data_IF_331880160041
#
_entry.id   IF_331880160041
#
_cell.length_a   1.000
_cell.length_b   1.000
_cell.length_c   1.000
_cell.angle_alpha   90.00
_cell.angle_beta   90.00
_cell.angle_gamma   90.00
#
_symmetry.space_group_name_H-M   'P 1'
#
loop_
_entity.id
_entity.type
_entity.pdbx_description
1 polymer ?
#
# COMPACT_ATOMS: atom_id res chain seq x y z
N UNK A 1 -15.19 24.40 -1.60
CA UNK A 1 -15.82 24.38 -3.48
C UNK A 1 -16.11 22.87 -3.93
N UNK A 2 -14.62 22.47 -4.40
CA UNK A 2 -15.04 20.99 -5.12
C UNK A 2 -15.63 20.10 -4.56
N UNK A 3 -15.08 19.75 -3.78
CA UNK A 3 -15.93 18.66 -2.49
C UNK A 3 -17.10 18.85 -2.59
N UNK A 4 -18.19 19.81 -2.36
CA UNK A 4 -19.43 20.52 -2.53
C UNK A 4 -19.75 20.14 -3.87
N UNK A 5 -19.02 20.52 -4.90
CA UNK A 5 -19.58 20.33 -6.12
C UNK A 5 -19.58 19.04 -6.59
N UNK A 6 -18.58 18.44 -6.30
CA UNK A 6 -18.71 16.74 -6.54
C UNK A 6 -19.42 15.84 -6.28
N UNK A 7 -20.14 16.15 -4.75
CA UNK A 7 -21.09 16.08 -4.36
C UNK A 7 -20.19 14.41 -2.74
N UNK A 8 -19.26 14.86 -2.45
CA UNK A 8 -18.38 14.32 -1.56
C UNK A 8 -18.24 14.50 -0.22
N UNK A 9 -19.00 15.79 0.58
CA UNK A 9 -19.35 16.16 1.89
C UNK A 9 -19.59 14.97 2.57
N UNK A 10 -20.27 14.17 2.83
CA UNK A 10 -20.91 13.16 3.17
C UNK A 10 -19.84 11.88 3.51
N UNK A 11 -19.37 11.79 2.41
CA UNK A 11 -18.39 10.98 2.12
C UNK A 11 -16.67 11.35 3.44
N UNK A 12 -16.30 12.58 3.24
CA UNK A 12 -15.46 12.94 4.10
C UNK A 12 -15.82 13.26 5.78
N UNK A 13 -16.93 13.46 6.18
CA UNK A 13 -17.72 13.47 7.18
C UNK A 13 -17.78 11.86 7.54
N UNK A 14 -18.16 10.87 6.78
CA UNK A 14 -18.03 9.64 7.56
C UNK A 14 -16.70 8.66 7.91
N UNK A 15 -15.85 9.73 7.00
CA UNK A 15 -14.39 9.09 7.07
C UNK A 15 -13.81 9.67 8.40
N UNK A 16 -14.11 11.03 8.49
CA UNK A 16 -14.11 12.01 9.88
C UNK A 16 -14.32 11.50 11.04
N UNK A 17 -15.50 10.78 11.03
CA UNK A 17 -16.43 9.63 12.10
C UNK A 17 -15.77 9.28 12.44
N UNK A 18 -15.24 7.53 12.17
CA UNK A 18 -15.01 6.64 12.19
C UNK A 18 -13.44 6.52 12.70
N UNK A 19 -12.88 7.97 12.12
CA UNK A 19 -11.02 8.27 12.37
C UNK A 19 -10.83 9.13 13.79
N UNK A 20 -12.15 9.78 14.04
CA UNK A 20 -12.03 10.53 15.52
C UNK A 20 -12.71 9.56 16.74
N UNK A 21 -13.50 8.42 16.01
CA UNK A 21 -13.96 7.69 17.29
C UNK A 21 -12.88 6.81 17.72
N UNK A 22 -12.00 6.08 16.54
CA UNK A 22 -10.71 5.77 16.74
C UNK A 22 -9.69 6.57 18.06
N UNK A 23 -9.21 7.39 17.43
CA UNK A 23 -8.69 8.50 17.63
C UNK A 23 -9.00 8.40 19.61
N UNK A 24 -10.27 8.89 20.12
CA UNK A 24 -10.85 8.54 21.20
C UNK A 24 -10.93 7.66 21.90
N UNK A 25 -10.93 6.39 21.16
CA UNK A 25 -11.08 4.85 21.83
C UNK A 25 -9.53 4.38 21.96
N UNK A 26 -8.89 4.99 22.03
CA UNK A 26 -7.21 4.61 22.07
C UNK A 26 -6.90 3.70 21.06
N UNK A 27 -7.62 3.65 19.66
CA UNK A 27 -6.79 2.97 18.31
C UNK A 27 -6.38 3.89 17.76
N UNK A 28 -4.61 3.30 17.33
CA UNK A 28 -3.72 4.23 16.53
C UNK A 28 -4.40 4.28 15.12
N UNK A 29 -4.45 6.16 14.54
CA UNK A 29 -4.88 6.06 12.91
C UNK A 29 -3.61 6.15 12.48
N UNK A 30 -3.06 5.76 11.21
CA UNK A 30 -1.81 6.31 10.75
C UNK A 30 -2.44 8.07 10.07
N UNK A 31 -0.91 8.46 10.12
CA UNK A 31 -0.99 10.14 9.66
C UNK A 31 -1.84 10.40 8.28
N UNK A 32 -2.05 9.20 7.43
CA UNK A 32 -2.55 9.76 6.04
C UNK A 32 -1.55 8.83 4.93
N UNK A 33 -2.10 8.70 4.19
CA UNK A 33 -1.04 7.66 2.77
C UNK A 33 -1.78 8.32 1.52
N UNK A 34 -1.14 7.97 0.36
CA UNK A 34 -1.83 8.47 -1.13
C UNK A 34 -2.14 9.95 -1.13
N UNK A 35 -3.07 9.98 -2.44
CA UNK A 35 -3.45 11.43 -2.59
C UNK A 35 -4.49 12.14 -1.63
N UNK A 36 -4.74 11.61 -1.05
CA UNK A 36 -5.67 11.80 -0.19
C UNK A 36 -5.14 12.78 1.39
N UNK A 37 -3.90 12.95 1.06
CA UNK A 37 -2.77 13.64 1.54
C UNK A 37 -2.97 15.20 1.49
N UNK A 38 -2.81 15.22 0.46
CA UNK A 38 -2.82 16.44 -0.21
C UNK A 38 -4.32 17.36 0.16
N UNK A 39 -5.71 16.80 0.61
CA UNK A 39 -6.71 17.45 1.24
C UNK A 39 -6.04 18.42 2.01
N UNK A 40 -6.08 19.83 2.38
CA UNK A 40 -6.30 20.93 3.65
C UNK A 40 -7.69 20.36 3.84
N UNK A 41 -8.81 19.92 3.65
CA UNK A 41 -9.84 19.34 4.15
C UNK A 41 -9.79 18.50 5.01
N UNK A 42 -9.11 17.63 4.55
CA UNK A 42 -9.19 16.60 5.56
C UNK A 42 -7.70 16.36 6.13
N UNK A 43 -7.07 17.28 6.29
CA UNK A 43 -6.04 17.83 7.43
C UNK A 43 -6.91 18.60 8.26
N UNK A 44 -7.31 19.85 7.88
CA UNK A 44 -8.75 20.45 9.03
C UNK A 44 -9.65 19.37 9.73
N UNK A 45 -10.16 18.78 8.97
CA UNK A 45 -10.63 17.63 9.71
C UNK A 45 -10.29 16.56 10.60
N UNK A 46 -8.87 16.10 10.88
CA UNK A 46 -8.51 15.48 11.33
C UNK A 46 -8.25 13.91 10.26
N UNK A 47 -8.84 13.82 9.66
CA UNK A 47 -8.58 12.69 8.73
C UNK A 47 -7.12 12.67 8.31
N UNK A 48 -6.70 13.31 8.01
CA UNK A 48 -5.14 13.14 7.94
C UNK A 48 -4.30 14.53 9.33
N UNK A 49 -2.65 13.73 9.49
CA UNK A 49 -2.09 14.46 10.65
C UNK A 49 -0.86 15.07 9.74
N UNK A 50 -1.03 15.28 8.60
CA UNK A 50 0.28 16.26 7.64
C UNK A 50 -0.63 17.33 7.24
N UNK A 51 0.10 17.98 7.47
CA UNK A 51 -0.26 19.56 6.47
C UNK A 51 0.41 19.77 5.26
N UNK A 52 -0.98 19.76 4.12
CA UNK A 52 -0.26 19.51 2.83
C UNK A 52 0.32 20.62 2.13
N UNK A 53 0.37 21.52 2.63
CA UNK A 53 1.08 23.29 2.23
C UNK A 53 2.18 23.19 2.76
N UNK A 54 2.29 22.58 4.04
CA UNK A 54 3.79 22.43 4.59
C UNK A 54 4.96 21.81 3.47
N UNK A 55 4.21 20.79 3.01
CA UNK A 55 5.31 19.46 1.80
C UNK A 55 4.90 19.70 0.66
N UNK A 56 4.26 20.80 0.03
CA UNK A 56 3.74 21.08 -1.53
C UNK A 56 2.47 20.41 -2.05
N UNK A 57 1.63 19.86 -2.01
CA UNK A 57 0.96 18.65 -1.87
C UNK A 57 -0.16 19.23 -2.57
N UNK A 58 -0.33 18.43 -3.45
CA UNK A 58 -1.55 18.82 -5.16
C UNK A 58 -2.90 18.27 -4.55
N UNK A 59 -3.44 19.29 -4.40
CA UNK A 59 -5.19 18.70 -3.89
C UNK A 59 -6.37 18.03 -5.39
N UNK A 60 -5.52 18.27 -6.23
CA UNK A 60 -5.77 18.31 -7.84
C UNK A 60 -5.47 16.45 -8.10
N UNK A 61 -4.79 16.04 -7.34
CA UNK A 61 -4.37 14.19 -7.41
C UNK A 61 -5.45 14.10 -6.65
N UNK A 62 -6.06 14.22 -5.54
CA UNK A 62 -6.94 13.88 -4.51
C UNK A 62 -8.24 13.80 -5.53
N UNK A 63 -8.57 14.80 -5.68
CA UNK A 63 -10.21 15.48 -6.61
C UNK A 63 -10.27 16.38 -7.51
N UNK A 64 -10.63 16.13 -8.64
CA UNK A 64 -10.70 16.90 -9.61
C UNK A 64 -11.60 16.61 -10.48
N UNK A 65 -12.11 17.79 -10.40
CA UNK A 65 -13.65 18.13 -11.52
C UNK A 65 -13.81 17.66 -12.72
N UNK A 66 -12.50 17.82 -13.80
CA UNK A 66 -12.00 17.16 -14.98
C UNK A 66 -11.87 15.31 -14.95
N UNK A 67 -11.40 15.08 -14.17
CA UNK A 67 -11.41 13.47 -13.55
C UNK A 67 -12.81 12.92 -12.94
N UNK A 68 -13.69 12.07 -12.87
CA UNK A 68 -14.52 11.89 -12.44
C UNK A 68 -13.87 10.32 -12.18
N UNK A 69 -13.45 10.24 -11.12
CA UNK A 69 -13.25 9.10 -9.93
C UNK A 69 -13.96 9.56 -8.61
N UNK A 70 -14.49 8.66 -8.06
CA UNK A 70 -14.31 8.89 -6.09
C UNK A 70 -13.04 8.35 -5.56
N UNK A 71 -13.54 9.21 -4.48
CA UNK A 71 -12.26 10.10 -3.53
C UNK A 71 -11.87 8.80 -2.75
N UNK A 72 -11.21 8.26 -2.34
CA UNK A 72 -10.45 7.12 -2.20
C UNK A 72 -9.43 7.44 -0.45
N UNK A 73 -10.06 7.01 0.62
CA UNK A 73 -8.93 7.16 1.81
C UNK A 73 -8.65 6.29 2.54
N UNK A 74 -7.29 5.79 2.12
CA UNK A 74 -7.01 4.34 2.44
C UNK A 74 -6.33 5.06 3.94
N UNK A 75 -7.18 4.28 4.95
CA UNK A 75 -6.99 4.42 6.17
C UNK A 75 -6.20 3.30 6.90
N UNK A 76 -5.28 3.61 7.26
CA UNK A 76 -4.26 2.39 8.42
C UNK A 76 -4.55 2.94 9.68
N UNK A 77 -4.91 1.26 10.24
CA UNK A 77 -5.08 1.69 11.74
C UNK A 77 -4.39 0.26 12.48
N UNK A 78 -4.08 0.85 13.85
CA UNK A 78 -3.84 -0.70 14.54
C UNK A 78 -4.29 -1.70 14.22
N UNK A 79 -3.19 -2.83 13.81
CA UNK A 79 -4.05 -4.44 13.95
C UNK A 79 -4.92 -4.98 15.01
N UNK A 80 -4.61 -4.17 16.12
CA UNK A 80 -5.28 -4.93 16.87
C UNK A 80 -6.45 -4.27 17.25
N UNK A 81 -6.54 -3.10 16.76
CA UNK A 81 -7.95 -1.98 16.64
C UNK A 81 -8.94 -2.05 15.93
N UNK A 82 -8.69 -2.83 14.40
CA UNK A 82 -9.36 -2.58 13.42
C UNK A 82 -10.45 -3.24 13.63
N UNK A 83 -10.43 -4.52 13.85
CA UNK A 83 -12.38 -4.99 14.20
C UNK A 83 -12.91 -4.70 14.78
N UNK A 84 -12.94 -3.34 15.91
CA UNK A 84 -13.27 -2.62 16.54
C UNK A 84 -14.34 -1.28 16.14
N UNK A 85 -12.82 -0.91 15.00
CA UNK A 85 -13.38 -0.10 14.16
C UNK A 85 -14.62 -0.58 13.02
N UNK A 86 -14.67 -1.28 12.79
CA UNK A 86 -15.89 -1.88 11.33
C UNK A 86 -16.63 -2.19 12.30
N UNK A 87 -16.69 -2.91 13.82
CA UNK A 87 -17.87 -3.19 14.71
C UNK A 87 -18.74 -1.83 14.82
N UNK A 88 -17.75 -0.32 15.49
CA UNK A 88 -18.34 0.47 15.62
C UNK A 88 -19.13 1.30 14.46
N UNK A 89 -18.68 1.40 13.24
CA UNK A 89 -19.16 1.53 12.38
C UNK A 89 -20.06 0.71 11.11
N UNK A 90 -20.34 -0.58 11.65
CA UNK A 90 -21.61 -1.15 11.82
C UNK A 90 -23.00 -0.96 13.03
N UNK A 91 -22.78 -0.80 13.74
CA UNK A 91 -23.47 -0.02 15.01
C UNK A 91 -23.93 1.44 14.92
N UNK A 92 -23.25 2.52 13.97
CA UNK A 92 -23.22 3.28 13.92
C UNK A 92 -24.24 3.78 12.58
N UNK A 93 -23.70 3.16 11.29
CA UNK A 93 -24.58 3.15 10.30
C UNK A 93 -25.69 1.96 10.21
N UNK A 94 -25.75 1.06 10.83
CA UNK A 94 -26.37 -0.08 10.47
C UNK A 94 -25.75 -1.27 10.53
N UNK A 95 -25.77 -2.54 11.16
CA UNK A 95 -25.34 -3.30 11.02
C UNK A 95 -25.59 -4.37 9.39
N UNK A 96 -27.06 -4.06 9.38
CA UNK A 96 -27.69 -4.19 7.58
C UNK A 96 -27.62 -3.82 6.65
N UNK A 97 -26.66 -2.55 7.05
CA UNK A 97 -25.99 -1.37 5.91
C UNK A 97 -24.31 -1.46 5.82
N UNK A 98 -23.63 -2.11 6.54
CA UNK A 98 -22.24 -2.01 6.62
C UNK A 98 -21.87 -3.88 6.35
N UNK A 99 -21.32 -3.73 5.22
CA UNK A 99 -20.17 -5.38 5.24
C UNK A 99 -18.91 -5.52 4.40
N UNK A 100 -18.11 -6.15 5.19
CA UNK A 100 -16.83 -6.46 4.43
C UNK A 100 -17.14 -6.67 2.80
N UNK A 101 -15.72 -6.97 1.71
CA UNK A 101 -16.48 -7.04 0.61
C UNK A 101 -15.57 -8.67 0.65
N UNK A 102 -15.96 -9.05 -0.46
CA UNK A 102 -15.19 -10.66 -0.64
C UNK A 102 -14.01 -9.93 -1.77
N UNK A 103 -13.42 -11.42 -1.22
CA UNK A 103 -11.93 -11.54 -2.58
C UNK A 103 -12.11 -12.82 -3.06
N UNK A 104 -11.79 -12.81 -4.39
CA UNK A 104 -11.56 -14.34 -4.99
C UNK A 104 -10.19 -14.77 -4.81
N UNK A 105 -9.64 -15.53 -4.58
CA UNK A 105 -8.59 -16.25 -4.60
C UNK A 105 -9.18 -17.31 -5.74
N UNK A 106 -7.90 -16.63 -6.89
CA UNK A 106 -7.48 -17.84 -7.98
C UNK A 106 -6.30 -18.52 -8.26
N UNK A 107 -6.44 -19.08 -9.30
CA UNK A 107 -5.41 -20.00 -9.28
C UNK A 107 -4.01 -19.62 -10.45
N UNK A 108 -3.59 -18.59 -10.29
CA UNK A 108 -2.25 -17.96 -10.31
C UNK A 108 -1.52 -18.49 -11.24
N UNK A 109 -0.63 -18.70 -11.88
CA UNK A 109 0.52 -18.72 -12.34
C UNK A 109 1.23 -19.65 -12.30
N UNK A 110 1.79 -19.37 -11.05
CA UNK A 110 2.45 -20.21 -9.62
C UNK A 110 2.04 -20.94 -8.71
N UNK A 111 0.94 -20.63 -8.81
CA UNK A 111 -0.32 -21.47 -8.10
C UNK A 111 -0.78 -22.47 -8.89
N UNK A 112 -0.83 -22.09 -9.90
CA UNK A 112 -1.90 -23.74 -10.58
C UNK A 112 -0.66 -24.56 -11.28
N UNK A 113 0.61 -24.07 -10.89
CA UNK A 113 1.97 -25.06 -11.72
C UNK A 113 1.85 -25.99 -10.38
N UNK A 114 2.02 -25.45 -8.69
CA UNK A 114 2.19 -26.46 -7.77
C UNK A 114 0.67 -27.19 -7.60
N UNK A 115 -0.24 -26.56 -7.78
CA UNK A 115 -1.42 -27.40 -7.40
C UNK A 115 -1.76 -28.84 -8.54
N UNK A 116 -1.36 -28.49 -9.59
CA UNK A 116 -1.29 -29.61 -11.01
C UNK A 116 -0.40 -30.60 -10.80
N UNK A 117 0.86 -29.96 -10.36
CA UNK A 117 2.58 -31.02 -10.23
C UNK A 117 1.97 -31.54 -8.69
N UNK A 118 0.71 -31.23 -7.99
CA UNK A 118 1.00 -31.71 -6.50
C UNK A 118 -0.33 -33.05 -6.79
N UNK A 119 -1.60 -32.38 -8.12
CA UNK A 119 -2.39 -33.89 -8.09
C UNK A 119 -2.37 -34.45 -8.95
N UNK A 120 -1.22 -34.24 -9.69
CA UNK A 120 -0.40 -35.05 -10.86
C UNK A 120 0.79 -36.19 -10.19
N UNK A 121 0.75 -35.67 -8.81
CA UNK A 121 1.63 -36.53 -7.89
C UNK A 121 3.13 -36.59 -8.04
N UNK A 122 3.43 -35.16 -9.08
CA UNK A 122 5.12 -35.08 -9.33
C UNK A 122 5.36 -34.63 -8.31
N UNK A 123 7.41 -35.12 -7.79
CA UNK A 123 8.00 -34.44 -6.70
C UNK A 123 7.80 -33.57 -6.62
N UNK A 124 7.82 -32.31 -5.10
CA UNK A 124 7.80 -31.16 -5.44
C UNK A 124 9.11 -30.33 -5.36
N UNK A 125 10.73 -30.79 -5.83
CA UNK A 125 11.68 -30.19 -6.16
C UNK A 125 11.56 -30.33 -7.77
N UNK A 126 10.54 -31.09 -8.59
CA UNK A 126 10.53 -30.66 -9.96
C UNK A 126 9.37 -29.52 -10.23
N UNK A 127 8.23 -29.17 -9.50
CA UNK A 127 7.23 -28.66 -9.79
C UNK A 127 7.37 -27.21 -9.33
N UNK A 128 8.64 -27.15 -8.24
CA UNK A 128 9.02 -25.95 -7.56
C UNK A 128 10.29 -25.39 -8.15
N UNK A 129 10.97 -26.06 -9.41
CA UNK A 129 11.78 -25.87 -10.22
C UNK A 129 11.23 -24.93 -11.13
N UNK A 130 10.14 -25.62 -11.78
CA UNK A 130 9.09 -24.72 -13.04
C UNK A 130 8.68 -23.61 -12.09
N UNK A 131 8.03 -23.67 -11.23
CA UNK A 131 7.27 -22.78 -10.46
C UNK A 131 8.21 -21.14 -10.25
N UNK A 132 9.34 -21.57 -9.75
CA UNK A 132 10.21 -20.75 -9.79
C UNK A 132 10.88 -20.06 -11.54
N UNK A 133 10.46 -20.49 -12.37
CA UNK A 133 10.91 -19.97 -13.75
C UNK A 133 10.21 -18.94 -13.88
N UNK A 134 8.40 -18.89 -13.08
CA UNK A 134 7.40 -17.72 -13.80
C UNK A 134 8.04 -16.92 -13.05
N UNK A 135 8.28 -15.35 -13.47
CA UNK A 135 8.49 -14.44 -13.09
C UNK A 135 7.97 -13.76 -11.85
N UNK A 136 7.73 -13.18 -10.38
CA UNK A 136 7.17 -12.84 -9.40
C UNK A 136 6.37 -11.84 -9.59
N UNK A 137 5.91 -10.97 -10.55
CA UNK A 137 5.27 -9.95 -11.00
C UNK A 137 3.79 -10.04 -11.28
N UNK A 138 2.87 -8.96 -10.38
CA UNK A 138 1.60 -9.04 -9.91
C UNK A 138 1.27 -9.06 -11.61
N UNK A 139 0.33 -9.57 -11.57
CA UNK A 139 -0.34 -10.28 -12.90
C UNK A 139 -0.23 -11.05 -13.78
N UNK A 140 1.22 -12.09 -13.20
CA UNK A 140 1.89 -12.67 -14.03
C UNK A 140 0.92 -13.93 -14.77
N UNK A 141 0.61 -13.90 -15.55
CA UNK A 141 0.13 -15.12 -16.32
C UNK A 141 1.24 -16.02 -16.96
N UNK A 142 0.85 -17.28 -17.42
CA UNK A 142 1.38 -18.47 -17.96
C UNK A 142 2.19 -18.05 -19.39
N UNK A 143 1.09 -17.23 -20.25
CA UNK A 143 1.52 -16.75 -21.06
C UNK A 143 2.35 -15.53 -21.51
N UNK A 144 2.32 -14.98 -20.41
CA UNK A 144 3.46 -13.64 -19.79
C UNK A 144 4.91 -14.12 -19.63
N UNK A 145 4.69 -14.94 -18.51
CA UNK A 145 6.05 -15.97 -18.21
C UNK A 145 7.09 -16.77 -19.35
N UNK A 146 6.16 -17.17 -20.39
CA UNK A 146 6.55 -17.97 -21.68
C UNK A 146 7.56 -16.74 -22.45
N UNK A 147 6.77 -15.78 -22.43
CA UNK A 147 7.34 -14.36 -22.79
C UNK A 147 8.56 -13.81 -22.61
N UNK A 148 8.78 -13.57 -21.20
CA UNK A 148 9.35 -13.36 -20.70
C UNK A 148 10.74 -14.24 -20.20
N UNK A 149 10.48 -14.92 -19.69
CA UNK A 149 11.61 -16.34 -19.48
C UNK A 149 11.79 -17.33 -20.67
N UNK A 150 12.80 -17.25 -21.40
CA UNK A 150 13.18 -17.94 -22.28
C UNK A 150 13.29 -19.77 -21.80
N UNK A 151 13.43 -19.75 -20.67
CA UNK A 151 13.85 -20.98 -20.04
C UNK A 151 13.20 -21.55 -19.80
N UNK A 152 11.73 -21.44 -19.62
CA UNK A 152 10.25 -22.13 -19.73
C UNK A 152 10.13 -22.89 -20.74
N UNK A 153 10.58 -21.92 -21.84
CA UNK A 153 9.61 -22.42 -23.46
C UNK A 153 10.89 -23.67 -23.38
N UNK A 154 12.32 -23.44 -23.20
CA UNK A 154 13.09 -24.72 -23.40
C UNK A 154 12.88 -25.82 -23.01
N UNK A 155 12.33 -25.51 -21.49
CA UNK A 155 11.71 -26.84 -20.59
C UNK A 155 10.61 -27.32 -20.80
N UNK A 156 9.37 -26.33 -21.12
CA UNK A 156 7.98 -26.81 -22.10
C UNK A 156 8.40 -28.23 -23.42
N UNK A 157 9.17 -27.88 -24.09
CA UNK A 157 9.58 -27.97 -25.75
C UNK A 157 10.73 -29.89 -25.48
N UNK A 158 11.60 -28.92 -24.54
CA UNK A 158 12.06 -30.70 -24.24
C UNK A 158 12.13 -31.54 -22.91
N UNK A 159 10.84 -31.45 -22.39
CA UNK A 159 10.49 -32.66 -21.07
C UNK A 159 9.11 -32.80 -21.55
N UNK A 160 8.47 -33.65 -22.05
CA UNK A 160 6.81 -34.13 -21.92
C UNK A 160 6.15 -34.07 -20.61
N UNK A 161 6.96 -34.32 -19.60
CA UNK A 161 6.23 -34.09 -18.23
C UNK A 161 6.18 -32.69 -17.54
N UNK A 162 6.98 -31.88 -17.90
CA UNK A 162 6.81 -30.05 -17.92
C UNK A 162 6.04 -30.31 -18.90
N UNK A 163 5.49 -30.45 -20.28
CA UNK A 163 4.86 -30.21 -21.24
C UNK A 163 3.24 -30.32 -20.71
N UNK A 164 3.45 -31.77 -20.30
CA UNK A 164 2.09 -32.20 -19.34
C UNK A 164 1.39 -31.23 -18.67
N UNK A 165 2.17 -31.03 -17.66
CA UNK A 165 2.09 -30.14 -16.76
C UNK A 165 1.56 -28.95 -16.93
N UNK A 166 2.24 -27.83 -18.08
CA UNK A 166 2.20 -26.60 -18.11
C UNK A 166 0.75 -26.43 -19.06
N UNK A 167 0.08 -27.53 -20.19
CA UNK A 167 -0.89 -27.65 -20.71
C UNK A 167 -1.87 -27.83 -19.78
N UNK A 168 -2.21 -28.78 -18.39
CA UNK A 168 -2.78 -28.88 -17.29
C UNK A 168 -2.84 -27.25 -17.01
N UNK A 169 -2.02 -26.64 -16.77
CA UNK A 169 -2.23 -25.35 -16.02
C UNK A 169 -2.67 -24.58 -16.43
N UNK A 170 -2.39 -24.45 -17.90
CA UNK A 170 -3.15 -23.28 -18.30
C UNK A 170 -4.90 -23.65 -18.88
N UNK A 171 -4.98 -25.13 -18.60
CA UNK A 171 -6.61 -24.94 -18.72
C UNK A 171 -7.57 -24.62 -17.43
N UNK A 172 -6.34 -24.91 -16.23
CA UNK A 172 -6.85 -24.03 -14.60
C UNK A 172 -6.78 -22.87 -14.51
N UNK A 173 -5.43 -22.21 -15.24
CA UNK A 173 -5.14 -20.48 -14.77
C UNK A 173 -6.30 -19.98 -14.91
N UNK A 174 -6.23 -19.14 -13.46
CA UNK A 174 -7.65 -17.76 -13.01
C UNK A 174 -8.81 -18.25 -13.14
N UNK A 175 -8.91 -19.68 -13.01
CA UNK A 175 -10.05 -20.41 -12.12
C UNK A 175 -10.50 -19.75 -11.04
N UNK A 176 -11.35 -19.72 -10.17
CA UNK A 176 -11.46 -19.21 -8.75
C UNK A 176 -11.81 -20.56 -8.14
N UNK A 177 -10.70 -20.41 -6.91
CA UNK A 177 -10.42 -21.32 -5.80
C UNK A 177 -11.27 -21.29 -4.35
N UNK A 178 -10.89 -20.16 -4.33
CA UNK A 178 -11.68 -19.37 -2.99
C UNK A 178 -12.38 -18.74 -2.68
N UNK A 179 -13.28 -18.63 -2.44
CA UNK A 179 -13.71 -16.98 -1.20
C UNK A 179 -13.00 -16.85 -0.05
N UNK A 180 -12.79 -15.15 0.10
CA UNK A 180 -12.19 -14.72 1.29
C UNK A 180 -12.80 -13.73 1.64
N UNK A 181 -12.25 -12.73 2.52
CA UNK A 181 -12.61 -11.15 2.99
C UNK A 181 -11.48 -10.57 2.22
N UNK A 182 -11.74 -9.65 1.89
CA UNK A 182 -10.89 -8.31 1.55
C UNK A 182 -10.13 -7.72 2.89
N UNK A 183 -8.95 -7.52 2.12
CA UNK A 183 -8.10 -7.42 3.28
C UNK A 183 -8.51 -6.03 4.63
N UNK A 184 -9.23 -4.89 3.72
CA UNK A 184 -9.27 -3.84 4.33
C UNK A 184 -10.68 -3.52 3.56
N UNK A 185 -11.04 -3.45 2.92
CA UNK A 185 -12.36 -3.06 2.43
C UNK A 185 -14.00 -3.66 2.64
N UNK A 186 -14.42 -2.43 3.04
CA UNK A 186 -15.87 -2.49 3.68
C UNK A 186 -17.08 -1.10 3.05
N UNK A 187 -17.95 -1.78 2.98
CA UNK A 187 -19.18 -1.13 1.79
C UNK A 187 -19.60 -0.29 3.13
N UNK A 188 -20.71 0.72 3.04
CA UNK A 188 -21.50 1.62 3.72
C UNK A 188 -22.29 1.66 2.83
N UNK A 189 -23.81 1.34 2.84
CA UNK A 189 -24.92 1.68 2.18
C UNK A 189 -25.70 2.57 2.66
N UNK A 190 -26.54 3.31 1.76
CA UNK A 190 -27.44 3.71 1.97
C UNK A 190 -28.73 2.71 2.79
N UNK A 191 -29.29 2.13 2.45
CA UNK A 191 -30.03 1.31 3.19
C UNK A 191 -29.55 -0.20 3.19
N UNK A 192 -30.26 -1.27 3.10
CA UNK A 192 -29.46 -2.80 2.98
C UNK A 192 -28.55 -2.90 2.14
N UNK A 193 -27.83 -3.81 2.62
CA UNK A 193 -26.75 -4.44 1.59
C UNK A 193 -27.47 -5.01 0.50
N UNK A 194 -28.75 -5.78 0.95
CA UNK A 194 -28.93 -6.67 0.11
C UNK A 194 -30.13 -6.20 -0.26
N UNK A 195 -30.14 -4.32 -0.79
CA UNK A 195 -30.87 -3.55 -2.21
C UNK A 195 -29.82 -3.63 -3.12
N UNK A 196 -28.52 -4.07 -2.98
CA UNK A 196 -27.76 -3.59 -4.03
C UNK A 196 -26.69 -4.71 -4.58
N UNK A 197 -26.57 -5.58 -3.24
CA UNK A 197 -25.95 -6.80 -4.04
C UNK A 197 -25.88 -7.68 -2.66
N UNK A 198 -25.83 -9.26 -2.99
CA UNK A 198 -26.22 -10.46 -2.31
C UNK A 198 -25.36 -10.37 -1.37
N UNK A 199 -25.59 -10.94 -0.47
CA UNK A 199 -24.61 -11.40 0.81
C UNK A 199 -24.04 -13.16 0.52
N UNK A 200 -22.60 -13.16 1.09
CA UNK A 200 -22.10 -14.37 1.26
C UNK A 200 -21.59 -14.94 2.51
N UNK A 201 -21.87 -16.01 3.22
CA UNK A 201 -20.78 -16.07 4.06
C UNK A 201 -20.74 -17.25 4.20
N UNK A 202 -19.56 -18.09 4.86
CA UNK A 202 -19.04 -19.23 5.55
C UNK A 202 -20.16 -20.16 5.75
N UNK A 203 -19.94 -21.44 6.37
CA UNK A 203 -20.63 -22.73 6.34
C UNK A 203 -21.16 -22.26 7.43
N UNK A 204 -20.39 -21.72 8.79
CA UNK A 204 -20.62 -21.19 10.28
C UNK A 204 -22.02 -20.11 9.78
N UNK A 205 -22.15 -19.12 9.01
CA UNK A 205 -22.94 -18.25 8.69
C UNK A 205 -22.59 -17.28 9.80
N UNK A 206 -21.00 -16.91 10.04
CA UNK A 206 -20.93 -15.74 10.85
C UNK A 206 -20.15 -14.75 9.89
N UNK A 207 -20.75 -13.28 9.75
CA UNK A 207 -19.90 -12.10 9.72
C UNK A 207 -19.91 -12.69 7.75
N UNK A 208 -21.67 -12.06 7.36
CA UNK A 208 -21.44 -11.94 6.01
C UNK A 208 -20.61 -10.91 5.58
N UNK A 209 -19.92 -11.51 4.05
CA UNK A 209 -19.54 -10.35 3.46
C UNK A 209 -20.45 -10.06 1.80
N UNK A 210 -19.92 -8.76 1.30
CA UNK A 210 -20.69 -8.87 -0.20
C UNK A 210 -20.10 -9.91 -0.94
N UNK A 211 -21.27 -10.74 -2.01
CA UNK A 211 -20.62 -11.29 -3.02
C UNK A 211 -20.01 -10.33 -3.90
N UNK A 212 -20.25 -9.34 -4.26
CA UNK A 212 -19.58 -8.58 -5.20
C UNK A 212 -18.19 -8.50 -4.83
N UNK A 213 -17.14 -8.33 -5.46
CA UNK A 213 -16.01 -7.86 -5.43
C UNK A 213 -15.68 -6.71 -5.34
N UNK A 214 -14.50 -6.03 -5.14
CA UNK A 214 -14.61 -4.47 -4.80
C UNK A 214 -14.64 -3.58 -6.22
N UNK A 215 -14.78 -4.23 -7.11
CA UNK A 215 -15.04 -3.82 -8.69
C UNK A 215 -16.25 -3.40 -8.90
N UNK A 216 -17.31 -4.69 -8.62
CA UNK A 216 -18.84 -5.09 -7.87
C UNK A 216 -19.13 -4.45 -7.91
N UNK A 217 -18.81 -4.15 -6.69
CA UNK A 217 -19.52 -3.14 -5.73
C UNK A 217 -19.51 -1.93 -6.31
N UNK A 218 -18.15 -1.18 -6.31
CA UNK A 218 -18.26 0.44 -7.11
C UNK A 218 -19.16 0.30 -8.50
N UNK A 219 -19.32 -0.56 -9.32
CA UNK A 219 -19.97 -0.84 -10.28
C UNK A 219 -21.92 -1.07 -9.99
N UNK A 220 -22.04 -1.52 -8.64
CA UNK A 220 -23.58 -1.38 -8.13
C UNK A 220 -23.75 -0.04 -7.48
N UNK A 221 -22.80 1.06 -7.44
CA UNK A 221 -22.90 2.10 -6.80
C UNK A 221 -22.19 2.48 -4.98
N UNK A 222 -21.85 1.84 -5.09
CA UNK A 222 -21.56 1.50 -3.79
C UNK A 222 -20.39 2.52 -3.26
N UNK A 223 -20.04 3.01 -1.75
CA UNK A 223 -18.90 3.65 -1.54
C UNK A 223 -18.47 2.64 -1.11
N UNK A 224 -17.09 2.28 -1.24
CA UNK A 224 -16.27 1.68 -0.69
C UNK A 224 -15.16 2.57 0.59
N UNK A 225 -14.89 1.91 1.56
CA UNK A 225 -13.62 2.97 2.62
C UNK A 225 -13.06 1.71 3.03
N UNK A 226 -11.56 1.53 2.68
CA UNK A 226 -10.17 0.83 3.12
C UNK A 226 -9.78 1.34 4.84
N UNK A 227 -10.08 0.34 5.23
CA UNK A 227 -9.83 -0.49 6.59
C UNK A 227 -8.76 -1.05 6.82
N UNK A 228 -7.49 -0.32 6.76
CA UNK A 228 -6.11 -1.10 6.37
C UNK A 228 -5.33 -1.39 7.93
N UNK A 229 -5.55 -3.14 8.20
CA UNK A 229 -4.50 -3.18 9.18
C UNK A 229 -3.21 -3.05 9.29
N UNK A 230 -2.44 -2.14 10.31
CA UNK A 230 -0.89 -2.14 10.08
C UNK A 230 -0.29 -2.27 10.92
N UNK A 231 0.23 -3.69 10.98
CA UNK A 231 1.12 -3.74 12.11
C UNK A 231 2.10 -3.24 13.24
N UNK A 232 2.62 -2.08 12.31
CA UNK A 232 3.77 -1.28 12.96
C UNK A 232 3.05 -0.61 13.46
N UNK A 233 1.93 0.33 13.36
CA UNK A 233 1.14 0.76 14.33
C UNK A 233 0.75 0.34 15.39
N UNK A 234 0.54 -0.88 15.55
CA UNK A 234 0.29 -1.88 17.04
C UNK A 234 1.71 -1.24 17.66
N UNK A 235 2.83 -2.23 16.95
CA UNK A 235 4.13 -1.86 17.39
C UNK A 235 4.69 -0.53 17.83
N UNK A 236 4.38 0.46 17.24
CA UNK A 236 4.48 1.66 18.21
C UNK A 236 3.48 2.11 19.07
N UNK A 237 2.27 1.55 19.61
CA UNK A 237 1.61 1.86 20.39
C UNK A 237 2.30 0.97 21.60
N UNK A 238 2.59 -0.37 21.60
CA UNK A 238 3.04 -1.08 22.46
C UNK A 238 4.65 -0.35 22.53
N UNK A 239 4.96 0.34 22.11
CA UNK A 239 6.54 0.83 22.26
C UNK A 239 6.30 1.87 23.37
N UNK A 240 5.16 3.01 22.84
CA UNK A 240 4.44 4.21 23.59
C UNK A 240 4.09 3.59 25.23
N UNK A 241 3.83 2.73 25.16
CA UNK A 241 2.16 2.05 26.45
C UNK A 241 3.52 2.11 27.38
N UNK A 242 4.56 0.82 26.75
CA UNK A 242 5.60 0.92 27.87
C UNK A 242 6.75 2.10 28.36
N UNK A 243 7.02 3.06 27.38
CA UNK A 243 7.73 4.02 27.39
C UNK A 243 6.84 5.14 28.24
N UNK A 244 5.63 4.95 28.20
CA UNK A 244 4.91 6.40 28.69
C UNK A 244 4.49 5.60 29.88
N UNK A 245 4.26 4.30 30.44
CA UNK A 245 4.44 3.61 31.70
C UNK A 245 5.29 4.25 32.61
N UNK A 246 6.47 3.72 31.97
CA UNK A 246 8.05 4.36 32.77
C UNK A 246 8.04 5.79 33.10
N UNK A 247 7.90 6.90 32.47
CA UNK A 247 8.03 8.21 32.13
C UNK A 247 7.25 8.93 33.28
N UNK A 248 5.63 8.01 33.41
CA UNK A 248 4.77 8.30 34.54
C UNK A 248 5.18 7.89 35.82
N UNK A 249 6.32 7.07 35.79
CA UNK A 249 6.61 6.61 37.43
C UNK A 249 7.75 6.92 37.51
N UNK A 250 8.29 8.00 36.87
CA UNK A 250 9.13 8.77 36.70
C UNK A 250 8.74 10.05 37.28
N UNK A 251 7.64 10.62 37.07
CA UNK A 251 7.36 11.82 37.27
C UNK A 251 7.02 12.31 36.10
N UNK A 252 7.57 12.23 34.82
CA UNK A 252 7.85 12.76 33.57
C UNK A 252 6.65 13.07 33.01
N UNK A 253 6.12 13.71 31.98
CA UNK A 253 5.46 13.71 30.67
C UNK A 253 5.92 12.52 29.85
N UNK A 254 4.55 12.22 29.75
CA UNK A 254 4.43 11.30 28.05
C UNK A 254 5.15 11.63 26.96
N UNK A 255 5.46 10.57 26.17
CA UNK A 255 5.98 10.91 24.73
C UNK A 255 4.73 11.00 23.95
N UNK A 256 4.93 12.74 23.46
CA UNK A 256 3.82 12.63 22.18
C UNK A 256 4.95 12.19 20.53
N UNK A 257 4.06 11.28 20.24
CA UNK A 257 4.55 10.49 19.31
C UNK A 257 4.95 12.07 17.63
N UNK A 258 3.48 12.72 17.96
CA UNK A 258 3.57 13.75 16.61
C UNK A 258 4.36 14.97 16.98
N UNK A 259 4.67 15.15 18.25
CA UNK A 259 5.65 15.95 18.35
C UNK A 259 7.42 15.57 18.28
N UNK A 260 7.40 14.57 17.86
CA UNK A 260 8.88 13.77 17.70
C UNK A 260 9.54 14.72 16.61
N UNK A 261 10.99 15.68 16.83
CA UNK A 261 11.78 15.52 15.43
C UNK A 261 11.89 15.03 14.30
N UNK A 262 12.23 15.56 13.46
CA UNK A 262 12.53 14.76 12.47
C UNK A 262 13.46 14.89 11.54
N UNK A 263 14.74 15.34 12.79
CA UNK A 263 16.13 15.91 12.40
C UNK A 263 17.39 15.15 13.79
N UNK A 264 16.23 14.09 14.41
CA UNK A 264 17.46 13.74 15.20
C UNK A 264 19.05 13.04 14.65
N UNK A 265 20.12 13.50 15.02
CA UNK A 265 21.37 12.48 14.58
C UNK A 265 21.72 11.50 14.43
N UNK A 266 21.16 10.61 16.00
CA UNK A 266 21.38 9.73 16.28
C UNK A 266 20.34 8.22 15.59
N UNK A 267 19.41 8.77 14.89
CA UNK A 267 18.59 8.13 14.01
C UNK A 267 19.07 7.95 12.60
N UNK A 268 19.88 9.39 11.94
CA UNK A 268 20.29 9.23 10.77
C UNK A 268 22.00 8.22 10.51
N UNK A 269 21.97 8.75 11.87
CA UNK A 269 23.59 7.47 11.88
C UNK A 269 23.11 6.02 12.41
N UNK A 270 22.23 5.39 12.69
CA UNK A 270 21.86 4.04 12.50
C UNK A 270 21.18 3.77 11.19
N UNK A 271 20.50 4.88 10.34
CA UNK A 271 20.36 4.87 8.91
C UNK A 271 21.34 4.97 8.06
N UNK A 272 22.34 5.29 7.98
CA UNK A 272 23.24 5.09 7.61
C UNK A 272 24.33 4.25 7.90
N UNK A 273 24.30 3.59 8.83
CA UNK A 273 25.04 2.05 8.89
C UNK A 273 23.93 0.77 8.70
N UNK A 274 22.71 1.09 7.90
CA UNK A 274 21.88 0.28 7.35
C UNK A 274 21.38 -0.80 8.48
N UNK A 275 21.52 -0.28 9.83
CA UNK A 275 21.11 -0.73 11.44
C UNK A 275 19.23 -0.83 11.00
N UNK A 276 18.30 -0.80 9.94
CA UNK A 276 16.94 -0.58 10.35
C UNK A 276 16.21 -2.28 9.56
N UNK A 277 16.63 -3.31 10.13
CA UNK A 277 15.86 -4.82 10.91
C UNK A 277 14.77 -4.12 11.31
N UNK A 278 13.38 -4.75 10.93
CA UNK A 278 12.12 -4.22 12.01
C UNK A 278 12.00 -2.37 11.34
N UNK A 279 12.55 -1.76 11.02
CA UNK A 279 12.54 -0.43 10.28
C UNK A 279 11.66 -0.67 9.60
N UNK A 280 10.06 -0.04 9.80
CA UNK A 280 9.01 -0.09 8.57
C UNK A 280 9.46 0.42 6.77
N UNK A 281 9.33 -0.61 5.92
CA UNK A 281 9.92 -0.01 4.56
C UNK A 281 11.20 0.02 4.30
N UNK A 282 12.37 -0.08 5.28
CA UNK A 282 13.80 0.48 5.09
C UNK A 282 14.07 -0.88 5.54
N UNK A 283 13.57 -2.17 5.70
CA UNK A 283 14.42 -3.35 6.24
C UNK A 283 14.84 -4.57 5.03
N UNK A 284 14.76 -4.76 3.58
CA UNK A 284 14.62 -5.31 2.75
C UNK A 284 16.56 -5.08 2.76
N UNK A 285 16.95 -6.12 1.83
CA UNK A 285 18.22 -6.19 1.55
C UNK A 285 18.73 -5.37 0.48
N UNK A 286 17.33 -4.84 -0.39
CA UNK A 286 17.86 -3.80 -1.60
C UNK A 286 17.49 -2.62 -1.00
N UNK A 287 16.93 -2.14 -0.35
CA UNK A 287 16.42 -0.98 0.94
C UNK A 287 18.14 -0.82 1.30
N UNK A 288 18.42 -1.84 2.11
CA UNK A 288 20.00 -1.47 3.11
C UNK A 288 20.73 -1.58 1.87
N UNK A 289 20.60 -1.62 0.68
CA UNK A 289 21.81 -1.27 0.03
C UNK A 289 21.91 -0.23 -0.92
N UNK A 290 20.85 0.02 -0.60
CA UNK A 290 20.16 1.80 -0.85
C UNK A 290 20.27 2.34 -0.19
N UNK A 291 20.08 2.31 0.66
CA UNK A 291 20.19 3.64 2.19
C UNK A 291 21.88 3.38 2.55
N UNK A 292 22.79 2.41 2.44
CA UNK A 292 24.31 2.62 2.32
C UNK A 292 24.78 3.34 1.56
N UNK A 293 24.06 3.48 0.31
CA UNK A 293 24.98 4.38 -0.61
C UNK A 293 24.35 5.36 -0.88
N UNK A 294 23.79 6.06 -0.68
CA UNK A 294 22.79 7.23 0.18
C UNK A 294 23.22 8.07 0.83
N UNK A 295 23.39 7.44 1.86
CA UNK A 295 23.89 7.98 3.31
C UNK A 295 22.85 9.21 3.62
N UNK A 296 21.64 8.99 4.33
CA UNK A 296 20.61 9.85 4.40
C UNK A 296 21.50 10.84 5.43
N UNK A 297 20.94 11.78 5.30
CA UNK A 297 21.16 12.96 6.35
C UNK A 297 20.56 13.92 7.15
N UNK A 298 18.83 14.15 6.04
CA UNK A 298 17.85 14.80 6.43
C UNK A 298 16.43 13.86 5.90
N UNK A 299 15.48 14.30 6.38
CA UNK A 299 14.33 13.72 6.30
C UNK A 299 13.70 13.27 4.75
N UNK A 300 14.06 14.40 3.77
CA UNK A 300 13.88 14.67 2.51
C UNK A 300 14.76 13.77 1.75
N UNK A 301 15.62 12.48 2.13
CA UNK A 301 16.40 12.07 1.67
C UNK A 301 15.54 10.51 2.46
N UNK A 302 15.12 10.48 3.19
CA UNK A 302 14.01 8.85 3.88
C UNK A 302 12.79 8.95 2.59
N UNK A 303 12.05 10.64 2.40
CA UNK A 303 11.16 10.32 1.12
C UNK A 303 12.02 10.02 -0.04
N UNK A 304 12.86 10.52 -0.64
CA UNK A 304 13.78 9.96 -1.28
C UNK A 304 13.91 8.67 -1.50
N UNK A 305 14.25 7.84 -0.68
CA UNK A 305 14.37 6.67 -0.38
C UNK A 305 13.36 5.89 -0.88
N UNK A 306 12.04 5.73 -0.31
CA UNK A 306 10.85 4.66 -0.32
C UNK A 306 10.41 5.65 -1.90
N UNK A 307 10.85 6.50 -2.43
CA UNK A 307 10.14 7.07 -4.49
C UNK A 307 11.49 6.28 -4.89
N UNK A 308 12.52 6.54 -4.56
CA UNK A 308 13.60 5.72 -5.58
C UNK A 308 13.58 4.50 -5.35
N UNK A 309 13.29 3.72 -4.64
CA UNK A 309 12.99 2.25 -4.30
C UNK A 309 12.04 1.85 -4.87
N UNK A 310 11.49 1.90 -6.32
CA UNK A 310 10.58 1.20 -6.83
C UNK A 310 11.11 0.89 -8.86
N UNK A 311 10.20 -0.26 -9.09
CA UNK A 311 10.57 -0.60 -10.40
C UNK A 311 11.10 0.61 -11.21
N UNK A 312 10.40 1.56 -11.47
CA UNK A 312 10.94 2.70 -12.47
C UNK A 312 12.09 3.12 -12.32
N UNK A 313 11.93 3.95 -11.22
CA UNK A 313 13.64 4.12 -10.54
C UNK A 313 14.79 3.61 -10.69
N UNK A 314 14.43 2.45 -10.41
CA UNK A 314 15.83 1.32 -9.56
C UNK A 314 16.08 0.63 -11.63
N UNK A 315 15.14 1.00 -12.50
CA UNK A 315 15.48 0.13 -14.09
C UNK A 315 16.17 1.56 -14.80
N UNK A 316 15.79 2.53 -14.75
CA UNK A 316 15.73 3.85 -15.30
C UNK A 316 17.25 4.24 -15.24
N UNK A 317 18.29 3.81 -14.44
CA UNK A 317 19.80 5.02 -14.05
C UNK A 317 19.30 5.52 -12.77
N UNK A 318 18.08 6.36 -12.78
CA UNK A 318 17.69 7.62 -12.34
C UNK A 318 18.22 7.32 -10.54
N UNK A 319 18.34 6.36 -10.14
CA UNK A 319 18.97 6.06 -8.62
C UNK A 319 20.43 6.21 -8.49
N UNK A 320 21.19 6.05 -9.51
CA UNK A 320 22.29 6.49 -9.93
C UNK A 320 22.60 7.72 -9.70
N UNK A 321 22.28 8.40 -10.72
CA UNK A 321 22.68 9.61 -10.58
C UNK A 321 21.89 10.60 -9.59
N UNK A 322 20.63 10.24 -8.98
CA UNK A 322 20.53 10.53 -7.30
C UNK A 322 21.75 10.72 -6.80
N UNK A 323 21.83 9.64 -6.25
CA UNK A 323 22.90 9.31 -5.33
C UNK A 323 24.44 10.39 -5.64
N UNK A 324 24.98 10.22 -6.92
CA UNK A 324 25.90 10.38 -7.13
C UNK A 324 26.43 12.23 -7.46
N UNK A 325 24.64 12.63 -7.64
CA UNK A 325 24.30 14.73 -7.87
C UNK A 325 24.32 14.63 -6.44
N UNK A 326 24.17 13.68 -5.38
CA UNK A 326 23.83 14.21 -4.07
C UNK A 326 24.98 14.17 -3.25
N UNK A 327 25.78 13.39 -3.27
CA UNK A 327 27.27 13.65 -3.29
C UNK A 327 28.32 14.22 -3.90
N UNK A 328 27.76 14.96 -4.79
CA UNK A 328 28.84 16.17 -5.87
C UNK A 328 29.44 14.84 -6.64
N UNK A 329 29.58 13.86 -7.07
CA UNK A 329 30.50 13.11 -7.76
C UNK A 329 29.71 13.37 -9.53
N UNK A 330 28.40 13.83 -9.85
CA UNK A 330 27.79 14.21 -10.86
C UNK A 330 27.39 15.54 -10.69
N UNK A 331 27.62 16.63 -11.82
CA UNK A 331 27.10 17.50 -12.08
C UNK A 331 25.79 17.70 -11.97
N UNK A 332 24.86 18.29 -11.42
CA UNK A 332 23.40 18.46 -11.47
C UNK A 332 23.02 19.45 -12.60
N UNK A 333 21.97 18.76 -13.33
CA UNK A 333 21.04 18.79 -14.68
C UNK A 333 19.45 19.02 -14.08
N UNK A 334 18.90 20.28 -15.16
CA UNK A 334 18.02 20.02 -14.74
C UNK A 334 17.07 19.80 -16.73
N UNK A 335 16.41 18.53 -16.67
CA UNK A 335 16.72 16.89 -15.77
C UNK A 335 17.71 16.47 -16.84
N UNK A 336 18.00 17.04 -17.56
CA UNK A 336 19.32 16.44 -18.44
C UNK A 336 20.88 17.15 -19.25
N UNK A 337 21.53 17.21 -18.69
CA UNK A 337 22.82 17.65 -19.39
C UNK A 337 22.32 18.26 -20.56
N UNK A 338 21.97 17.83 -21.99
CA UNK A 338 21.62 17.90 -23.50
C UNK A 338 20.39 19.12 -23.56
N UNK A 339 19.33 18.81 -22.36
CA UNK A 339 18.44 19.23 -22.72
C UNK A 339 17.62 20.38 -21.48
N UNK A 340 18.33 20.93 -20.92
CA UNK A 340 18.23 21.92 -19.58
C UNK A 340 16.98 23.22 -19.89
N UNK A 341 16.23 23.36 -18.88
CA UNK A 341 15.92 24.35 -18.96
C UNK A 341 15.49 25.10 -17.42
N UNK A 342 16.04 26.47 -17.32
CA UNK A 342 15.92 27.20 -16.52
C UNK A 342 14.96 27.31 -15.15
N UNK A 343 13.62 27.31 -16.00
CA UNK A 343 12.44 26.75 -15.42
C UNK A 343 12.28 25.84 -14.34
N UNK A 344 12.93 24.69 -14.84
CA UNK A 344 13.01 23.46 -14.08
C UNK A 344 13.82 23.49 -12.58
N UNK A 345 14.90 24.27 -12.74
CA UNK A 345 15.18 24.03 -11.89
C UNK A 345 14.91 24.65 -10.46
N UNK A 346 14.20 25.72 -10.02
CA UNK A 346 13.80 25.64 -8.68
C UNK A 346 12.72 24.30 -8.00
N UNK A 347 12.18 23.37 -9.26
CA UNK A 347 11.05 22.70 -9.30
C UNK A 347 11.93 21.48 -8.68
N UNK A 348 13.01 21.30 -9.64
CA UNK A 348 14.07 19.71 -9.60
C UNK A 348 15.21 19.87 -8.53
N UNK A 349 15.23 21.31 -8.26
CA UNK A 349 16.77 21.47 -7.01
C UNK A 349 16.74 20.56 -6.00
N UNK A 350 15.33 20.60 -5.32
CA UNK A 350 15.16 19.56 -4.39
C UNK A 350 15.31 18.58 -3.97
N UNK A 351 15.73 17.76 -5.64
CA UNK A 351 15.64 16.24 -6.24
C UNK A 351 16.89 16.20 -7.01
N UNK A 352 17.85 16.67 -7.13
CA UNK A 352 18.82 17.25 -7.76
C UNK A 352 19.16 16.94 -9.10
N UNK A 353 17.82 17.68 -9.68
CA UNK A 353 17.52 17.84 -11.26
C UNK A 353 16.81 16.29 -11.33
N UNK A 354 16.69 15.22 -10.86
CA UNK A 354 15.64 13.92 -11.09
C UNK A 354 14.10 14.04 -11.31
N UNK A 355 13.57 13.61 -11.95
CA UNK A 355 12.11 14.07 -11.90
C UNK A 355 11.56 12.96 -10.62
N UNK A 356 11.72 12.87 -9.54
CA UNK A 356 11.19 11.95 -8.78
C UNK A 356 9.32 11.80 -8.52
N UNK A 357 9.24 13.26 -8.20
CA UNK A 357 7.88 13.40 -7.25
C UNK A 357 6.62 13.35 -8.36
N UNK A 358 5.42 13.44 -8.67
CA UNK A 358 4.48 13.43 -9.58
C UNK A 358 4.16 15.48 -9.12
#
# INVERSE_FOLDING_TARGET
DVINQMGFPGYFLIVMEFIQWSKDNDIPVGPGRGSGAGSLVAYALKITDLDPLEFDLLFERFLNPERVSMPDFDVDFCMDGRDRVIDHVAETYGRGAVSQIITFGTMAAKAVIRDVGRVLGHPYGFVDRISKMIPPDPGMTLAKAFEAEPQLQVAYDSDEEVKALIDMARKLEGVTRNAGKHAGGVVISPSLITDFAPLYCDNEGLHPVTHFDKNDVEYAGLVKFDFLGLRTLTIIKWALDMINARLTREGKPPVDIAAIPLDDPESFELLKRSETTAVFQLESRGMKDLIKRLQPDCFEDIIALVALFRPGPLQSGMVDNFIDRKHGREEVSYPDANYQHESLKPILEPTYGIILYQ
#
